data_IF_249332202389
#
_entry.id   IF_249332202389
#
_cell.length_a   1.000
_cell.length_b   1.000
_cell.length_c   1.000
_cell.angle_alpha   90.00
_cell.angle_beta   90.00
_cell.angle_gamma   90.00
#
_symmetry.space_group_name_H-M   'P 1'
#
loop_
_entity.id
_entity.type
_entity.pdbx_description
1 polymer ?
#
# COMPACT_ATOMS: atom_id res chain seq x y z
N UNK A 1 -4.68 13.00 29.27
CA UNK A 1 -3.56 13.40 28.16
C UNK A 1 -3.93 12.32 26.53
N UNK A 2 -4.25 11.13 26.58
CA UNK A 2 -4.77 9.57 26.05
C UNK A 2 -6.51 10.39 25.73
N UNK A 3 -7.20 10.57 26.46
CA UNK A 3 -8.43 10.41 26.57
C UNK A 3 -9.17 12.43 25.53
N UNK A 4 -8.62 13.07 25.45
CA UNK A 4 -8.59 13.38 24.10
C UNK A 4 -8.00 13.69 22.71
N UNK A 5 -7.02 12.70 22.68
CA UNK A 5 -6.55 11.84 21.12
C UNK A 5 -7.82 10.78 20.69
N UNK A 6 -8.23 9.93 21.94
CA UNK A 6 -9.16 9.27 21.72
C UNK A 6 -10.51 9.24 21.08
N UNK A 7 -10.60 10.59 21.64
CA UNK A 7 -11.81 11.77 21.27
C UNK A 7 -11.64 12.10 19.90
N UNK A 8 -10.70 12.60 19.55
CA UNK A 8 -10.19 13.07 18.16
C UNK A 8 -10.56 11.65 17.19
N UNK A 9 -9.74 10.98 17.15
CA UNK A 9 -10.28 9.94 16.32
C UNK A 9 -11.66 8.97 16.50
N UNK A 10 -12.40 9.56 17.47
CA UNK A 10 -13.57 8.92 17.21
C UNK A 10 -14.35 9.95 16.31
N UNK A 11 -13.89 11.21 16.98
CA UNK A 11 -14.85 12.39 15.53
C UNK A 11 -13.96 12.41 14.23
N UNK A 12 -13.64 12.12 13.94
CA UNK A 12 -13.13 11.33 12.62
C UNK A 12 -13.82 10.21 11.84
N UNK A 13 -13.70 9.29 12.81
CA UNK A 13 -14.66 7.71 12.65
C UNK A 13 -15.91 8.25 12.36
N UNK A 14 -16.53 8.91 13.08
CA UNK A 14 -17.88 9.61 12.86
C UNK A 14 -18.58 10.62 11.89
N UNK A 15 -16.86 11.13 11.65
CA UNK A 15 -17.70 12.54 10.37
C UNK A 15 -17.42 11.16 9.60
N UNK A 16 -16.35 10.44 9.09
CA UNK A 16 -17.04 9.28 8.12
C UNK A 16 -18.10 8.63 7.86
N UNK A 17 -18.16 8.19 8.96
CA UNK A 17 -19.70 7.57 8.84
C UNK A 17 -20.93 8.42 8.92
N UNK A 18 -21.20 9.81 9.15
CA UNK A 18 -21.98 10.38 8.53
C UNK A 18 -22.50 10.24 7.22
N UNK A 19 -21.27 10.46 6.55
CA UNK A 19 -21.00 9.99 4.78
C UNK A 19 -21.78 8.87 3.97
N UNK A 20 -21.21 7.80 4.86
CA UNK A 20 -21.91 6.50 4.02
C UNK A 20 -23.06 6.54 4.95
N UNK A 21 -23.45 6.50 6.28
CA UNK A 21 -24.39 5.95 6.21
C UNK A 21 -26.03 6.99 6.19
N UNK A 22 -25.40 8.17 6.02
CA UNK A 22 -26.89 9.42 5.78
C UNK A 22 -26.71 9.57 4.10
N UNK A 23 -25.67 9.39 3.20
CA UNK A 23 -25.44 10.03 2.08
C UNK A 23 -25.64 11.16 1.61
N UNK A 24 -25.20 12.02 2.77
CA UNK A 24 -24.96 13.41 2.60
C UNK A 24 -23.61 13.85 2.82
N UNK A 25 -23.47 14.80 1.54
CA UNK A 25 -22.08 15.12 1.04
C UNK A 25 -21.32 15.81 2.04
N UNK A 26 -20.09 15.81 1.96
CA UNK A 26 -19.23 16.57 2.84
C UNK A 26 -19.44 18.11 2.77
N UNK A 27 -19.58 19.14 4.30
CA UNK A 27 -19.50 20.55 3.53
C UNK A 27 -18.17 20.52 3.59
N UNK A 28 -17.78 21.76 3.10
CA UNK A 28 -16.50 22.73 3.06
C UNK A 28 -16.04 22.17 3.94
N UNK A 29 -16.25 22.58 5.21
CA UNK A 29 -16.00 22.74 7.04
C UNK A 29 -15.69 21.43 7.63
N UNK A 30 -16.56 20.75 7.08
CA UNK A 30 -16.38 19.23 7.90
C UNK A 30 -15.21 18.66 6.72
N UNK A 31 -14.78 18.66 5.82
CA UNK A 31 -14.05 18.20 4.92
C UNK A 31 -12.24 18.66 4.61
N UNK A 32 -12.41 19.98 5.52
CA UNK A 32 -11.37 20.64 5.74
C UNK A 32 -10.51 19.80 7.35
N UNK A 33 -11.90 19.94 7.68
CA UNK A 33 -11.43 19.30 9.65
C UNK A 33 -10.76 17.47 9.19
N UNK A 34 -11.66 16.91 8.08
CA UNK A 34 -11.23 15.40 7.77
C UNK A 34 -9.54 15.66 7.43
N UNK A 35 -9.50 16.68 6.26
CA UNK A 35 -8.23 16.72 5.65
C UNK A 35 -7.18 17.18 6.67
N UNK A 36 -7.24 18.16 7.72
CA UNK A 36 -6.20 17.90 9.05
C UNK A 36 -5.97 17.10 9.84
N UNK A 37 -7.34 16.42 10.32
CA UNK A 37 -7.13 14.81 11.06
C UNK A 37 -6.19 13.65 10.39
N UNK A 38 -6.51 13.69 8.96
CA UNK A 38 -5.75 12.99 7.78
C UNK A 38 -4.09 13.28 8.02
N UNK A 39 -4.42 14.67 7.60
CA UNK A 39 -2.42 15.07 7.49
C UNK A 39 -1.87 14.89 9.07
N UNK A 40 -2.44 14.67 10.40
CA UNK A 40 -1.70 14.68 11.15
C UNK A 40 -1.37 12.91 11.15
N UNK A 41 -2.27 12.04 10.74
CA UNK A 41 -1.86 10.85 10.62
C UNK A 41 -0.75 10.49 9.36
N UNK A 42 -0.71 11.11 8.19
CA UNK A 42 0.21 11.35 7.28
C UNK A 42 1.53 11.74 7.68
N UNK A 43 1.68 12.46 8.52
CA UNK A 43 2.73 12.67 9.31
C UNK A 43 3.96 11.45 9.57
N UNK A 44 2.76 10.63 10.03
CA UNK A 44 3.31 9.48 10.51
C UNK A 44 4.26 7.95 8.97
N UNK A 45 3.24 8.19 7.99
CA UNK A 45 3.89 7.71 6.82
C UNK A 45 5.63 7.30 6.43
N UNK A 46 6.13 8.78 6.74
CA UNK A 46 7.57 8.78 6.33
C UNK A 46 8.37 7.82 7.44
N UNK A 47 7.87 7.45 8.41
CA UNK A 47 8.32 6.69 9.65
C UNK A 47 7.65 5.24 9.15
N UNK A 48 6.84 4.91 8.61
CA UNK A 48 6.62 3.93 8.31
C UNK A 48 7.08 3.75 7.09
N UNK A 49 7.45 4.42 6.08
CA UNK A 49 7.91 4.16 5.06
C UNK A 49 9.81 3.78 5.47
N UNK A 50 10.42 4.24 6.20
CA UNK A 50 11.66 3.66 6.58
C UNK A 50 11.82 2.61 7.23
N UNK A 51 10.60 1.83 8.08
CA UNK A 51 10.61 0.65 8.54
C UNK A 51 10.42 -0.50 7.68
N UNK A 52 9.68 0.40 6.53
CA UNK A 52 8.74 -0.78 5.48
C UNK A 52 9.94 -1.19 4.70
N UNK A 53 10.88 -0.25 4.23
CA UNK A 53 11.99 -0.47 3.16
C UNK A 53 12.82 -1.48 3.36
N UNK A 54 13.59 -1.62 4.53
CA UNK A 54 13.71 -3.00 5.09
C UNK A 54 12.99 -4.22 4.86
N UNK A 55 12.14 -4.32 5.21
CA UNK A 55 11.19 -5.19 5.04
C UNK A 55 10.43 -5.31 3.60
N UNK A 56 10.31 -4.30 2.44
CA UNK A 56 10.13 -4.42 1.25
C UNK A 56 10.99 -4.69 0.61
N UNK A 57 12.39 -4.81 0.82
CA UNK A 57 13.53 -4.97 -0.14
C UNK A 57 13.60 -6.95 0.21
N UNK A 58 13.22 -6.93 1.80
CA UNK A 58 13.74 -7.99 2.02
C UNK A 58 12.26 -9.22 1.19
N UNK A 59 11.33 -8.37 1.47
CA UNK A 59 10.09 -9.14 0.75
C UNK A 59 10.25 -9.70 -1.02
N UNK A 60 11.17 -8.85 -1.57
CA UNK A 60 11.38 -9.30 -3.09
C UNK A 60 12.08 -10.54 -3.28
N UNK A 61 13.04 -10.78 -2.69
CA UNK A 61 14.25 -11.89 -2.90
C UNK A 61 12.98 -13.40 -2.12
N UNK A 62 12.72 -12.93 -1.21
CA UNK A 62 11.56 -13.88 -0.33
C UNK A 62 10.65 -14.15 -1.13
N UNK A 63 9.91 -13.18 -2.11
CA UNK A 63 8.81 -13.76 -3.07
C UNK A 63 9.88 -14.38 -4.13
N UNK A 64 10.33 -14.12 -5.11
CA UNK A 64 11.74 -14.56 -6.11
C UNK A 64 12.01 -16.14 -5.46
N UNK A 65 12.15 -16.48 -4.56
CA UNK A 65 12.75 -17.68 -3.84
C UNK A 65 11.77 -18.84 -3.97
N UNK A 66 10.23 -18.34 -3.86
CA UNK A 66 8.85 -18.78 -3.36
C UNK A 66 8.47 -18.57 -5.26
N UNK A 67 9.03 -18.06 -5.81
CA UNK A 67 8.30 -18.03 -6.97
C UNK A 67 9.03 -19.07 -7.42
N UNK A 68 10.42 -18.89 -7.81
CA UNK A 68 11.12 -19.39 -8.59
C UNK A 68 11.28 -21.10 -8.01
N UNK A 69 11.03 -21.40 -7.24
CA UNK A 69 10.61 -22.97 -6.71
C UNK A 69 9.47 -23.27 -7.68
N UNK A 70 8.19 -23.09 -8.38
CA UNK A 70 7.42 -23.07 -9.71
C UNK A 70 8.29 -22.70 -10.70
N UNK A 71 9.23 -22.39 -10.87
CA UNK A 71 9.49 -21.66 -12.39
C UNK A 71 10.12 -23.17 -12.75
N UNK A 72 9.85 -23.57 -13.53
CA UNK A 72 10.61 -25.00 -14.50
C UNK A 72 11.23 -23.86 -15.26
N UNK A 73 12.39 -24.41 -15.98
CA UNK A 73 13.87 -23.79 -16.34
C UNK A 73 12.86 -23.84 -18.35
N UNK A 74 12.75 -22.62 -18.21
CA UNK A 74 11.88 -22.21 -19.96
C UNK A 74 13.20 -23.33 -20.57
N UNK A 75 13.04 -24.39 -21.24
CA UNK A 75 14.52 -24.87 -22.04
C UNK A 75 14.48 -23.51 -23.01
N UNK A 76 15.71 -23.21 -23.31
CA UNK A 76 16.04 -22.67 -24.15
C UNK A 76 16.09 -23.23 -25.65
N UNK A 77 15.41 -23.66 -26.79
CA UNK A 77 15.21 -24.43 -27.90
C UNK A 77 16.58 -23.81 -28.95
N UNK A 78 17.32 -24.68 -29.10
CA UNK A 78 19.12 -24.25 -29.39
C UNK A 78 18.42 -24.11 -30.84
N UNK A 79 18.48 -23.07 -31.54
CA UNK A 79 18.55 -21.98 -32.33
C UNK A 79 19.02 -22.98 -34.10
N UNK A 80 18.77 -23.62 -34.70
CA UNK A 80 19.18 -24.17 -36.11
C UNK A 80 19.82 -23.72 -36.92
N UNK A 81 21.40 -23.69 -36.76
CA UNK A 81 22.36 -22.83 -37.31
C UNK A 81 23.35 -23.75 -38.23
N UNK A 82 22.31 -25.06 -38.81
CA UNK A 82 22.91 -25.85 -39.65
C UNK A 82 22.14 -26.30 -40.76
N UNK A 83 21.66 -25.51 -41.58
CA UNK A 83 20.60 -25.95 -42.13
C UNK A 83 20.92 -24.91 -43.74
N UNK A 84 21.92 -24.30 -44.24
CA UNK A 84 22.25 -23.70 -44.97
C UNK A 84 23.70 -23.78 -45.54
N UNK A 85 24.17 -24.84 -46.26
CA UNK A 85 25.31 -24.98 -47.05
C UNK A 85 25.50 -26.72 -46.82
N UNK A 86 24.76 -27.03 -48.08
CA UNK A 86 24.42 -27.94 -48.86
C UNK A 86 24.27 -28.13 -50.08
#
# INVERSE_FOLDING_TARGET
MILHEVMQVKGLIGLLMKHHSTGIPWSADEKQQLRNHLRELAKAVPALFIFMLPFGTIFLPLLVMVLDRRAKPRQAQPKQTEVINA
#
